data_IF_462479655691
#
_entry.id   IF_462479655691
#
_cell.length_a   1.000
_cell.length_b   1.000
_cell.length_c   1.000
_cell.angle_alpha   90.00
_cell.angle_beta   90.00
_cell.angle_gamma   90.00
#
_symmetry.space_group_name_H-M   'P 1'
#
loop_
_entity.id
_entity.type
_entity.pdbx_description
1 polymer ?
#
# COMPACT_ATOMS: atom_id res chain seq x y z
N UNK A 1 14.33 5.32 21.78
CA UNK A 1 14.04 5.87 20.73
C UNK A 1 13.17 5.10 19.57
N UNK A 2 11.63 5.17 19.61
CA UNK A 2 11.13 4.57 19.04
C UNK A 2 10.54 5.67 17.66
N UNK A 3 10.25 5.25 16.19
CA UNK A 3 9.76 6.27 15.01
C UNK A 3 8.67 5.49 14.54
N UNK A 4 7.66 6.58 14.33
CA UNK A 4 6.60 5.85 13.84
C UNK A 4 6.88 5.73 11.68
N UNK A 5 6.17 4.49 11.48
CA UNK A 5 6.60 3.87 10.08
C UNK A 5 5.31 3.70 9.93
N UNK A 6 5.03 4.46 8.22
CA UNK A 6 3.84 4.56 7.12
C UNK A 6 4.73 3.84 5.59
N UNK A 7 3.94 2.77 5.88
CA UNK A 7 4.65 1.92 4.54
C UNK A 7 3.40 1.47 3.75
N UNK A 8 1.70 1.95 4.56
CA UNK A 8 1.39 1.58 3.44
C UNK A 8 0.66 1.50 1.83
N UNK A 9 0.88 3.26 2.21
CA UNK A 9 1.03 4.13 1.40
C UNK A 9 2.10 5.22 1.20
N UNK A 10 2.19 5.95 0.00
CA UNK A 10 3.50 7.18 0.45
C UNK A 10 2.30 8.22 0.00
N UNK A 11 2.89 9.12 -0.06
CA UNK A 11 2.15 10.70 -1.12
C UNK A 11 2.52 10.44 -2.19
N UNK A 12 1.63 11.22 -3.13
CA UNK A 12 1.29 11.20 -4.44
C UNK A 12 2.62 12.08 -5.07
N UNK A 13 2.98 13.10 -4.08
CA UNK A 13 3.90 13.64 -4.32
C UNK A 13 5.92 12.65 -4.14
N UNK A 14 5.50 11.39 -3.74
CA UNK A 14 7.03 10.55 -3.76
C UNK A 14 7.16 10.78 -4.96
N UNK A 15 8.62 10.13 -5.28
CA UNK A 15 9.51 10.01 -6.34
C UNK A 15 8.67 8.68 -6.89
N UNK A 16 8.11 7.86 -6.09
CA UNK A 16 8.22 6.68 -6.76
C UNK A 16 6.68 7.13 -7.86
N UNK A 17 6.32 7.71 -6.97
CA UNK A 17 4.56 8.20 -7.71
C UNK A 17 4.40 8.80 -9.02
N UNK A 18 5.31 9.85 -8.62
CA UNK A 18 5.96 10.62 -9.79
C UNK A 18 6.63 9.88 -10.80
N UNK A 19 7.20 8.66 -10.64
CA UNK A 19 7.75 7.98 -11.47
C UNK A 19 6.79 6.80 -12.30
N UNK A 20 6.08 6.86 -11.28
CA UNK A 20 4.96 5.47 -11.89
C UNK A 20 4.02 6.34 -12.56
N UNK A 21 3.93 7.53 -12.90
CA UNK A 21 3.05 8.98 -13.44
C UNK A 21 3.34 8.48 -14.96
N UNK A 22 4.37 8.43 -15.16
CA UNK A 22 5.23 9.08 -16.62
C UNK A 22 4.69 7.46 -17.66
N UNK A 23 4.41 6.22 -17.15
CA UNK A 23 4.21 5.30 -18.32
C UNK A 23 4.44 4.10 -17.34
N UNK A 24 3.51 3.00 -17.85
CA UNK A 24 2.81 1.37 -17.71
C UNK A 24 4.07 0.79 -17.51
N UNK A 25 5.61 1.01 -18.38
CA UNK A 25 6.37 0.56 -19.02
C UNK A 25 7.60 1.25 -17.32
N UNK A 26 6.89 2.02 -16.97
CA UNK A 26 7.99 2.55 -15.79
C UNK A 26 8.25 1.29 -15.04
N UNK A 27 9.53 1.39 -13.95
CA UNK A 27 9.63 0.00 -13.48
C UNK A 27 9.00 0.40 -12.01
N UNK A 28 8.61 2.33 -11.61
CA UNK A 28 8.20 2.48 -10.40
C UNK A 28 6.07 2.42 -10.49
N UNK A 29 5.95 1.78 -11.68
CA UNK A 29 4.85 1.68 -11.99
C UNK A 29 3.98 0.55 -11.40
N UNK A 30 4.44 -0.33 -11.45
CA UNK A 30 3.90 -1.39 -10.23
C UNK A 30 4.33 -1.05 -8.85
N UNK A 31 4.70 -0.56 -8.22
CA UNK A 31 4.69 -0.16 -6.97
C UNK A 31 3.39 0.51 -6.34
N UNK A 32 3.06 0.55 -6.77
CA UNK A 32 0.99 1.25 -6.57
C UNK A 32 0.31 0.22 -7.40
N UNK A 33 -0.98 0.56 -6.88
CA UNK A 33 -2.21 -0.68 -7.20
C UNK A 33 -2.99 0.20 -8.27
N UNK A 34 -3.10 -0.29 -9.70
CA UNK A 34 -3.82 0.29 -10.58
C UNK A 34 -4.57 -0.83 -11.34
N UNK A 35 -5.89 0.09 -11.77
CA UNK A 35 -7.04 -0.73 -12.60
C UNK A 35 -7.40 0.21 -13.82
N UNK A 36 -7.82 -0.35 -14.62
CA UNK A 36 -8.53 0.14 -15.39
C UNK A 36 -10.17 0.72 -15.33
N UNK A 37 -10.50 -0.20 -14.31
CA UNK A 37 -12.43 -0.56 -13.46
C UNK A 37 -11.77 0.00 -12.36
N UNK A 38 -11.96 0.61 -11.42
CA UNK A 38 -12.66 0.23 -10.18
C UNK A 38 -13.78 -0.30 -9.74
N UNK A 39 -13.67 -1.08 -8.69
CA UNK A 39 -14.73 -1.67 -7.76
C UNK A 39 -15.45 -0.53 -6.48
N UNK A 40 -15.85 -1.22 -6.22
CA UNK A 40 -17.05 -0.27 -5.01
C UNK A 40 -16.32 0.06 -3.69
N UNK A 41 -15.27 -0.04 -3.97
CA UNK A 41 -14.48 0.12 -2.33
C UNK A 41 -14.80 1.55 -2.07
N UNK A 42 -14.99 2.05 -0.77
CA UNK A 42 -14.72 3.22 0.22
C UNK A 42 -13.15 3.64 0.64
N UNK A 43 -13.19 4.98 0.59
CA UNK A 43 -12.27 5.11 1.23
C UNK A 43 -12.34 5.60 2.42
N UNK A 44 -11.28 5.47 3.64
CA UNK A 44 -11.60 5.94 5.01
C UNK A 44 -12.22 6.76 5.58
N UNK A 45 -11.78 8.31 4.13
CA UNK A 45 -12.06 9.50 4.39
C UNK A 45 -13.49 10.41 3.70
N UNK A 46 -14.01 8.79 3.19
CA UNK A 46 -15.38 9.18 2.13
C UNK A 46 -15.02 9.29 0.73
N UNK A 47 -16.48 8.48 0.33
CA UNK A 47 -16.10 8.51 -1.15
C UNK A 47 -15.17 6.87 -1.91
N UNK A 48 -15.34 7.12 -3.08
CA UNK A 48 -14.41 6.17 -3.64
C UNK A 48 -12.96 5.86 -2.96
N UNK A 49 -12.50 4.71 -3.03
CA UNK A 49 -11.09 4.43 -2.73
C UNK A 49 -10.27 4.65 -3.65
N UNK A 50 -10.54 4.98 -5.51
CA UNK A 50 -10.22 4.82 -6.37
C UNK A 50 -10.13 6.11 -7.30
N UNK A 51 -8.86 7.01 -7.65
CA UNK A 51 -9.14 8.08 -7.98
C UNK A 51 -8.53 7.81 -9.41
N UNK A 52 -9.33 8.50 -10.42
CA UNK A 52 -8.95 8.26 -12.26
C UNK A 52 -7.57 9.23 -12.19
N UNK A 53 -6.60 9.07 -12.89
CA UNK A 53 -5.41 9.40 -13.79
C UNK A 53 -5.10 9.28 -15.73
N UNK A 54 -5.76 10.24 -15.95
CA UNK A 54 -6.02 10.79 -17.23
C UNK A 54 -4.70 10.06 -18.12
N UNK A 55 -3.85 10.47 -17.58
CA UNK A 55 -2.28 10.18 -18.71
C UNK A 55 -2.24 8.63 -18.74
N UNK A 56 -2.88 8.15 -17.96
CA UNK A 56 -2.56 5.96 -17.82
C UNK A 56 -3.78 5.60 -18.32
N UNK A 57 -4.88 6.27 -18.38
CA UNK A 57 -6.07 5.94 -18.62
C UNK A 57 -6.73 4.89 -17.29
N UNK A 58 -6.32 4.66 -16.22
CA UNK A 58 -6.59 4.03 -14.82
C UNK A 58 -6.96 4.87 -13.68
N UNK A 59 -7.45 4.03 -12.96
CA UNK A 59 -7.18 3.95 -11.18
C UNK A 59 -6.03 3.78 -10.47
N UNK A 60 -6.02 4.80 -9.55
CA UNK A 60 -4.39 3.96 -8.47
C UNK A 60 -5.58 4.07 -7.04
N UNK A 61 -4.95 2.96 -6.48
CA UNK A 61 -5.87 2.77 -5.07
C UNK A 61 -5.19 4.00 -4.00
N UNK A 62 -6.26 4.48 -3.22
CA UNK A 62 -5.87 5.15 -2.04
C UNK A 62 -7.30 4.59 -1.27
N UNK A 63 -6.54 4.11 0.12
CA UNK A 63 -7.86 3.73 1.26
C UNK A 63 -7.84 4.63 2.26
N UNK A 64 -7.05 6.05 1.84
CA UNK A 64 -6.91 7.20 2.45
C UNK A 64 -7.87 8.27 1.82
N UNK A 65 -6.70 9.17 2.13
CA UNK A 65 -6.53 10.42 1.41
C UNK A 65 -6.60 10.67 0.20
N UNK A 66 -6.40 10.87 -0.88
CA UNK A 66 -6.47 11.00 -2.44
C UNK A 66 -5.10 11.06 -2.55
N UNK A 67 -3.84 11.83 -1.64
CA UNK A 67 -3.12 11.92 -1.72
C UNK A 67 -2.02 10.90 -1.23
N UNK A 68 -2.65 10.29 -0.93
CA UNK A 68 -2.28 8.85 0.06
C UNK A 68 -2.49 7.05 -0.85
N UNK A 69 -1.30 7.19 -1.98
CA UNK A 69 -1.82 6.29 -3.25
C UNK A 69 -0.66 5.16 -2.06
N UNK A 70 -1.98 4.07 -2.16
CA UNK A 70 -1.36 2.66 -1.64
C UNK A 70 -0.49 2.34 -2.38
N UNK A 71 0.75 0.84 -1.57
CA UNK A 71 1.89 0.74 -2.64
C UNK A 71 1.23 -0.78 -2.24
N UNK A 72 1.81 -1.16 -3.71
CA UNK A 72 1.58 -2.81 -4.06
C UNK A 72 2.67 -3.80 -3.30
N UNK A 73 2.18 -4.25 -2.39
CA UNK A 73 3.11 -4.79 -1.57
C UNK A 73 2.94 -6.47 -2.13
N UNK A 74 2.44 -6.74 -3.03
CA UNK A 74 2.54 -7.87 -3.89
C UNK A 74 3.97 -7.92 -4.63
N UNK A 75 4.68 -6.75 -4.83
CA UNK A 75 5.90 -6.41 -5.47
C UNK A 75 7.00 -6.61 -4.71
N UNK A 76 7.79 -7.61 -5.33
CA UNK A 76 8.82 -7.95 -4.17
C UNK A 76 9.74 -6.72 -4.37
N UNK A 77 9.98 -6.09 -5.51
CA UNK A 77 11.21 -4.76 -5.58
C UNK A 77 10.47 -4.11 -4.63
N UNK A 78 9.52 -3.64 -4.41
CA UNK A 78 8.68 -2.94 -3.41
C UNK A 78 8.98 -3.09 -1.93
N UNK A 79 9.16 -4.59 -1.91
CA UNK A 79 8.97 -5.03 -0.72
C UNK A 79 10.69 -4.84 -0.01
N UNK A 80 11.43 -5.02 -1.17
CA UNK A 80 12.59 -4.68 -0.87
C UNK A 80 13.35 -3.13 -0.14
N UNK A 81 12.99 -2.57 -1.11
CA UNK A 81 12.78 -0.84 -0.86
C UNK A 81 12.74 -0.10 0.22
N UNK A 82 11.54 -0.92 0.74
CA UNK A 82 10.78 -0.59 2.35
C UNK A 82 11.55 -1.19 3.36
N UNK A 83 12.04 -2.74 2.72
CA UNK A 83 13.16 -2.90 3.96
C UNK A 83 14.40 -2.77 3.96
N UNK A 84 15.00 -2.20 2.94
CA UNK A 84 16.17 -0.94 3.03
C UNK A 84 16.47 -0.07 3.77
N UNK A 85 15.10 0.97 3.14
CA UNK A 85 14.94 2.11 4.29
C UNK A 85 14.38 2.10 5.59
N UNK A 86 13.95 0.73 6.28
CA UNK A 86 13.78 0.35 7.41
C UNK A 86 15.39 -0.08 8.23
N UNK A 87 15.61 -0.80 7.32
CA UNK A 87 17.19 -1.13 8.04
C UNK A 87 18.05 0.33 8.08
N UNK A 88 18.37 0.97 7.20
CA UNK A 88 18.74 2.36 7.04
C UNK A 88 18.63 2.93 8.37
N UNK A 89 16.92 3.54 8.90
CA UNK A 89 16.89 3.98 10.00
C UNK A 89 17.16 3.13 11.28
N UNK A 90 17.50 1.68 11.31
CA UNK A 90 17.87 0.94 11.82
C UNK A 90 19.65 1.04 12.52
N UNK A 91 20.47 1.44 11.49
CA UNK A 91 21.23 1.66 11.11
C UNK A 91 21.99 2.87 11.70
N UNK A 92 21.75 4.09 11.65
CA UNK A 92 21.67 5.18 12.70
C UNK A 92 20.96 5.10 14.11
N UNK A 93 20.44 3.73 14.60
CA UNK A 93 20.41 3.99 16.26
C UNK A 93 18.66 4.24 16.57
N UNK A 94 18.13 3.95 15.62
CA UNK A 94 16.76 3.61 15.68
C UNK A 94 16.15 2.33 16.35
N UNK A 95 15.20 2.19 17.69
CA UNK A 95 15.73 0.90 18.38
C UNK A 95 14.19 0.61 17.73
N UNK A 96 13.36 0.77 16.99
CA UNK A 96 12.30 0.47 16.58
C UNK A 96 11.28 0.67 15.88
N UNK A 97 9.97 0.85 15.38
CA UNK A 97 9.04 1.39 14.98
C UNK A 97 7.53 1.00 15.27
N UNK A 98 6.92 1.87 15.53
CA UNK A 98 5.51 1.84 14.81
C UNK A 98 5.02 1.91 13.72
N UNK A 99 4.36 0.17 13.39
CA UNK A 99 3.56 0.52 12.21
C UNK A 99 2.48 0.91 12.07
N UNK A 100 2.01 2.10 11.23
CA UNK A 100 0.75 2.52 11.41
C UNK A 100 -0.26 2.01 10.16
N UNK A 101 -0.89 1.20 9.97
CA UNK A 101 -2.29 0.72 9.47
C UNK A 101 -1.86 -0.42 8.56
N UNK A 102 -0.68 -1.59 9.37
CA UNK A 102 -0.20 -2.43 8.84
C UNK A 102 -0.50 -3.62 8.44
N UNK A 103 -1.69 -3.56 9.40
CA UNK A 103 -2.60 -4.77 8.98
C UNK A 103 -3.46 -4.59 7.39
N UNK A 104 -3.39 -3.40 6.76
CA UNK A 104 -3.80 -3.25 5.18
C UNK A 104 -3.07 -3.47 4.00
N UNK A 105 -1.97 -4.08 4.26
CA UNK A 105 -0.99 -4.07 2.99
C UNK A 105 -1.35 -5.33 2.09
N UNK A 106 -1.61 -6.31 2.99
CA UNK A 106 -2.44 -7.15 1.78
C UNK A 106 -3.63 -6.99 1.86
N UNK A 107 -3.81 -6.98 -0.03
CA UNK A 107 -5.39 -6.73 -0.56
C UNK A 107 -5.20 -7.77 -1.43
N UNK A 108 -6.93 -8.15 -1.20
CA UNK A 108 -6.71 -9.19 -2.23
C UNK A 108 -7.05 -9.10 -3.71
N UNK A 109 -6.47 -9.84 -4.37
CA UNK A 109 -5.68 -9.47 -5.67
C UNK A 109 -6.91 -9.89 -7.07
N UNK A 110 -7.84 -10.24 -6.77
CA UNK A 110 -9.19 -10.47 -7.05
C UNK A 110 -9.53 -9.19 -7.55
N UNK A 111 -9.65 -8.22 -6.45
CA UNK A 111 -10.62 -6.61 -5.99
C UNK A 111 -11.51 -6.92 -6.73
N UNK A 112 -12.62 -7.85 -6.20
CA UNK A 112 -13.89 -7.94 -6.00
C UNK A 112 -14.88 -6.72 -5.26
N UNK A 113 -16.29 -6.72 -5.95
CA UNK A 113 -17.13 -5.75 -5.56
C UNK A 113 -17.71 -5.98 -4.44
N UNK A 114 -17.50 -5.30 -2.56
CA UNK A 114 -18.64 -5.58 -2.31
C UNK A 114 -19.65 -5.58 -2.09
N UNK A 115 -20.52 -7.00 -1.92
CA UNK A 115 -21.89 -6.92 -1.51
C UNK A 115 -22.78 -5.98 -0.50
N UNK A 116 -21.79 -5.37 0.29
CA UNK A 116 -22.22 -4.54 1.38
C UNK A 116 -23.02 -5.20 2.61
N UNK A 117 -22.78 -7.06 2.51
CA UNK A 117 -23.27 -7.66 3.60
C UNK A 117 -22.61 -7.92 5.48
N UNK A 118 -21.71 -7.15 4.67
CA UNK A 118 -20.69 -6.86 6.25
C UNK A 118 -21.28 -5.80 7.02
N UNK A 119 -20.67 -5.85 8.38
CA UNK A 119 -21.02 -4.33 9.31
C UNK A 119 -20.34 -3.10 8.70
N UNK A 120 -20.05 -3.19 8.12
CA UNK A 120 -18.94 -1.80 7.69
C UNK A 120 -19.23 -1.47 6.42
N UNK A 121 -20.01 -2.74 5.21
CA UNK A 121 -19.98 -2.23 4.02
C UNK A 121 -19.55 -1.04 3.36
N UNK A 122 -17.97 -1.68 3.04
CA UNK A 122 -16.54 -0.33 2.51
C UNK A 122 -15.86 -1.18 1.97
N UNK A 123 -15.85 -2.42 1.52
CA UNK A 123 -14.84 -2.92 1.25
C UNK A 123 -13.95 -3.83 1.94
N UNK A 124 -13.61 -3.22 3.60
CA UNK A 124 -12.62 -3.66 4.40
C UNK A 124 -12.36 -4.89 4.52
N UNK A 125 -13.60 -5.58 4.22
CA UNK A 125 -13.03 -7.52 4.26
C UNK A 125 -11.99 -7.98 2.90
N UNK A 126 -11.79 -6.84 2.32
CA UNK A 126 -10.57 -7.75 0.78
C UNK A 126 -9.30 -7.07 1.29
N UNK A 127 -9.07 -6.19 2.16
CA UNK A 127 -7.75 -5.51 2.45
C UNK A 127 -7.42 -5.36 4.17
N UNK A 128 -8.58 -5.56 5.23
CA UNK A 128 -7.81 -5.24 6.61
C UNK A 128 -7.37 -6.94 6.66
N UNK A 129 -6.67 -7.60 7.40
CA UNK A 129 -6.06 -8.40 7.79
C UNK A 129 -5.99 -9.40 6.62
N UNK A 130 -5.48 -9.14 5.59
CA UNK A 130 -5.69 -9.82 3.96
C UNK A 130 -5.03 -10.73 3.89
N UNK A 131 -5.06 -11.90 2.79
CA UNK A 131 -4.47 -13.06 2.66
C UNK A 131 -2.98 -13.21 3.14
N UNK A 132 -2.11 -12.66 2.89
CA UNK A 132 -1.14 -12.47 2.97
C UNK A 132 -0.10 -11.35 4.13
N UNK A 133 -1.32 -11.20 4.79
CA UNK A 133 -0.80 -10.26 5.77
C UNK A 133 0.35 -10.86 6.83
N UNK A 134 0.62 -12.08 7.35
CA UNK A 134 1.24 -12.64 8.35
C UNK A 134 2.25 -12.52 7.45
N UNK A 135 2.19 -13.22 6.47
CA UNK A 135 3.44 -13.63 5.40
C UNK A 135 4.24 -12.34 5.10
N UNK A 136 3.85 -11.60 4.94
CA UNK A 136 4.56 -9.89 4.77
C UNK A 136 5.27 -9.56 6.41
N UNK A 137 4.23 -9.46 6.84
CA UNK A 137 4.98 -9.26 8.44
C UNK A 137 6.13 -10.12 9.05
N UNK A 138 6.11 -11.71 9.04
CA UNK A 138 7.30 -12.08 9.02
C UNK A 138 8.53 -12.36 7.91
N UNK A 139 7.94 -11.91 7.19
CA UNK A 139 8.95 -11.52 5.50
C UNK A 139 10.11 -10.28 6.36
N UNK A 140 9.22 -9.28 6.53
CA UNK A 140 9.95 -7.93 7.29
C UNK A 140 10.54 -8.24 8.75
N UNK A 141 10.05 -8.91 9.68
CA UNK A 141 10.49 -9.68 10.26
C UNK A 141 12.35 -10.34 10.10
N UNK A 142 11.96 -11.21 9.33
CA UNK A 142 13.49 -11.80 9.22
C UNK A 142 14.27 -10.76 8.32
N UNK A 143 13.72 -9.91 7.69
CA UNK A 143 15.03 -9.11 6.75
C UNK A 143 15.24 -7.66 7.40
N UNK A 144 14.62 -7.49 8.23
CA UNK A 144 14.85 -5.75 9.19
C UNK A 144 14.74 -6.31 10.70
N UNK A 145 14.24 -7.06 11.46
CA UNK A 145 13.82 -6.87 12.86
C UNK A 145 14.73 -7.91 14.01
N UNK A 146 14.99 -9.47 13.09
CA UNK A 146 15.64 -10.48 13.55
C UNK A 146 17.11 -10.61 13.26
N UNK A 147 17.66 -9.29 12.66
CA UNK A 147 18.56 -9.58 12.70
C UNK A 147 19.58 -8.44 13.65
#
# INVERSE_FOLDING_TARGET
>A
LILDMVVNHTSTEHIWFKEALKGKDNPYHDFYIWREKPNNWNSKFGGSAWQYVESLNEYYLHLFDITQADLNWENPKLREEIFKMMRYWLNIGVDGFRLDVINLISKDTRFLDDDFTSATRDGRRFYTDGPKIHEYLKLMNKEVFSK
#
